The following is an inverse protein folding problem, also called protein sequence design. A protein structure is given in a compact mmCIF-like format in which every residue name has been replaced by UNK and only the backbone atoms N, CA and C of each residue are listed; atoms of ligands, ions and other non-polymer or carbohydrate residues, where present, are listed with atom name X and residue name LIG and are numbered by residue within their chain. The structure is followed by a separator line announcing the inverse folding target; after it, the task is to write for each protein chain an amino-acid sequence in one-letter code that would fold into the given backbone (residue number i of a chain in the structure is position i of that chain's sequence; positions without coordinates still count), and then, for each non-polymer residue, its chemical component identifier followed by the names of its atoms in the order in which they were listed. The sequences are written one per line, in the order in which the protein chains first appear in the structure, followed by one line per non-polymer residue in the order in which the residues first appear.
data_IF_294793364528
#
_entry.id   IF_294793364528
#
_cell.length_a   1.000
_cell.length_b   1.000
_cell.length_c   1.000
_cell.angle_alpha   90.00
_cell.angle_beta   90.00
_cell.angle_gamma   90.00
#
_symmetry.space_group_name_H-M   'P 1'
#
loop_
_entity.id
_entity.type
_entity.pdbx_description
1 polymer ?
#
# COMPACT_ATOMS: atom_id res chain seq x y z
N UNK A 1 25.47 12.90 -8.44
CA UNK A 1 25.44 13.73 -7.02
C UNK A 1 24.20 13.34 -5.95
N UNK A 2 23.16 12.71 -6.40
CA UNK A 2 22.19 12.27 -5.41
C UNK A 2 23.06 10.96 -5.25
N UNK A 3 23.22 10.06 -5.77
CA UNK A 3 23.26 8.87 -5.98
C UNK A 3 24.61 8.09 -4.87
N UNK A 4 25.38 9.14 -4.93
CA UNK A 4 26.80 9.34 -4.00
C UNK A 4 26.24 9.78 -2.66
N UNK A 5 25.02 10.85 -2.24
CA UNK A 5 24.73 11.34 -1.01
C UNK A 5 23.47 10.23 -0.67
N UNK A 6 22.99 9.39 -1.59
CA UNK A 6 22.47 7.91 -0.78
C UNK A 6 22.78 6.79 -0.50
N UNK A 7 24.08 6.73 -1.43
CA UNK A 7 25.22 5.87 -1.00
C UNK A 7 25.59 6.36 0.44
N UNK A 8 25.71 7.30 0.77
CA UNK A 8 26.69 8.23 1.71
C UNK A 8 25.57 8.09 3.21
N UNK A 9 24.25 8.60 2.42
CA UNK A 9 23.72 7.95 4.12
C UNK A 9 23.22 6.94 4.19
N UNK A 10 22.99 5.71 3.18
CA UNK A 10 22.79 4.20 3.34
C UNK A 10 24.38 3.58 4.40
N UNK A 11 25.14 3.82 3.75
CA UNK A 11 26.49 3.37 4.78
C UNK A 11 26.82 4.33 5.81
N UNK A 12 26.30 5.67 5.97
CA UNK A 12 26.03 6.22 7.44
C UNK A 12 25.48 5.45 8.10
N UNK A 13 23.90 5.38 8.25
CA UNK A 13 22.97 4.73 8.72
C UNK A 13 23.34 3.19 9.11
N UNK A 14 23.57 2.46 7.77
CA UNK A 14 24.86 1.09 8.59
C UNK A 14 25.33 1.13 9.18
N UNK A 15 26.16 2.15 9.22
CA UNK A 15 27.39 2.36 10.29
C UNK A 15 26.89 2.48 11.39
N UNK A 16 25.81 3.21 11.63
CA UNK A 16 25.10 3.53 13.01
C UNK A 16 24.27 2.50 13.38
N UNK A 17 24.14 2.05 12.92
CA UNK A 17 23.26 0.02 13.32
C UNK A 17 23.91 -1.12 13.88
N UNK A 18 24.95 -0.78 12.94
CA UNK A 18 26.00 -2.00 12.85
C UNK A 18 27.25 -2.76 13.57
N UNK A 19 26.32 -2.00 15.37
CA UNK A 19 27.30 -2.34 16.86
C UNK A 19 26.04 -3.28 17.81
N UNK A 20 26.23 -4.73 18.10
CA UNK A 20 25.29 -5.16 19.00
C UNK A 20 23.73 -4.99 19.28
N UNK A 21 23.39 -3.80 18.20
CA UNK A 21 21.78 -3.46 18.48
C UNK A 21 20.56 -4.70 18.02
N UNK A 22 19.13 -4.75 18.49
CA UNK A 22 18.26 -5.14 18.01
C UNK A 22 18.05 -5.10 16.74
N UNK A 23 18.50 -4.05 16.23
CA UNK A 23 18.42 -3.71 14.34
C UNK A 23 19.05 -4.59 13.89
N UNK A 24 20.11 -5.16 13.67
CA UNK A 24 20.70 -6.18 13.71
C UNK A 24 20.38 -7.09 12.77
N UNK A 25 19.62 -8.02 14.27
CA UNK A 25 19.06 -9.02 14.32
C UNK A 25 17.72 -8.87 13.08
N UNK A 26 16.95 -7.68 13.46
CA UNK A 26 15.72 -7.90 12.69
C UNK A 26 16.22 -7.81 10.99
N UNK A 27 16.86 -7.10 10.93
CA UNK A 27 17.56 -6.91 9.70
C UNK A 27 18.11 -8.09 8.87
N UNK A 28 19.08 -8.48 9.53
CA UNK A 28 19.28 -10.26 9.24
C UNK A 28 18.44 -11.14 8.56
N UNK A 29 17.12 -11.09 9.76
CA UNK A 29 16.02 -11.70 9.74
C UNK A 29 15.23 -11.56 8.56
N UNK A 30 15.42 -10.07 7.91
CA UNK A 30 13.94 -9.74 7.14
C UNK A 30 14.36 -11.24 5.74
N UNK A 31 15.39 -11.21 4.78
CA UNK A 31 15.18 -11.96 4.06
C UNK A 31 14.92 -12.98 3.83
N UNK A 32 15.02 -13.75 5.38
CA UNK A 32 14.43 -15.37 5.77
C UNK A 32 13.14 -15.08 5.64
N UNK A 33 12.48 -14.08 6.27
CA UNK A 33 10.93 -14.03 6.25
C UNK A 33 10.47 -13.63 5.11
N UNK A 34 11.12 -12.65 4.42
CA UNK A 34 10.63 -12.61 3.31
C UNK A 34 10.45 -14.07 2.25
N UNK A 35 11.39 -14.57 2.41
CA UNK A 35 11.36 -15.88 1.53
C UNK A 35 10.59 -16.54 1.89
N UNK A 36 10.19 -16.55 3.55
CA UNK A 36 9.24 -17.82 3.53
C UNK A 36 7.99 -17.60 3.14
N UNK A 37 7.13 -16.05 3.20
CA UNK A 37 6.24 -15.37 2.60
C UNK A 37 5.90 -15.33 1.61
N UNK A 38 7.35 -15.19 0.93
CA UNK A 38 6.90 -15.30 -1.22
C UNK A 38 6.99 -16.53 -1.30
N UNK A 39 6.86 -17.72 -0.40
CA UNK A 39 7.15 -19.15 -0.81
C UNK A 39 5.33 -19.44 -0.81
N UNK A 40 4.94 -18.84 0.24
CA UNK A 40 3.40 -19.06 0.47
C UNK A 40 2.50 -18.31 -0.70
N UNK A 41 3.05 -16.89 -0.66
CA UNK A 41 2.48 -15.54 -1.56
C UNK A 41 2.32 -15.99 -3.14
N UNK A 42 2.98 -16.97 -3.20
CA UNK A 42 3.50 -16.87 -4.94
C UNK A 42 2.52 -17.99 -5.51
N UNK A 43 1.46 -19.01 -4.45
CA UNK A 43 1.07 -19.72 -4.73
C UNK A 43 -0.66 -19.07 -5.56
N UNK A 44 -0.52 -17.91 -4.76
CA UNK A 44 -1.75 -17.31 -5.54
C UNK A 44 -1.23 -15.93 -6.13
N UNK A 45 -0.28 -15.91 -7.04
CA UNK A 45 0.83 -14.69 -7.37
C UNK A 45 0.16 -13.11 -6.51
N UNK A 46 0.70 -13.32 -5.58
CA UNK A 46 0.47 -12.22 -4.45
C UNK A 46 2.14 -11.75 -3.92
N UNK A 47 1.91 -10.67 -3.69
CA UNK A 47 3.47 -10.04 -3.28
C UNK A 47 3.30 -10.37 -1.57
N UNK A 48 4.61 -10.13 -1.49
CA UNK A 48 4.76 -10.37 0.81
C UNK A 48 4.65 -8.96 0.80
N UNK A 49 4.62 -7.14 0.78
CA UNK A 49 4.37 -6.48 1.40
C UNK A 49 5.59 -6.01 2.24
N UNK A 50 4.71 -5.38 2.91
CA UNK A 50 5.91 -4.88 4.25
C UNK A 50 5.29 -5.97 5.15
N UNK A 51 4.77 -7.17 5.17
CA UNK A 51 4.34 -8.00 6.19
C UNK A 51 5.82 -8.65 6.43
N UNK A 52 7.36 -8.79 6.28
CA UNK A 52 8.30 -9.78 6.84
C UNK A 52 8.61 -8.27 7.67
N UNK A 53 8.14 -6.84 7.35
CA UNK A 53 8.60 -6.20 8.52
C UNK A 53 7.86 -6.00 9.89
N UNK A 54 6.63 -5.80 9.24
CA UNK A 54 5.71 -5.82 10.15
C UNK A 54 5.85 -7.37 11.44
N UNK A 55 6.16 -8.61 11.15
CA UNK A 55 6.11 -9.50 11.58
C UNK A 55 7.53 -9.21 12.59
N UNK A 56 8.56 -8.65 11.98
CA UNK A 56 9.63 -8.41 12.87
C UNK A 56 9.78 -7.84 13.74
N UNK A 57 9.35 -6.14 13.03
CA UNK A 57 8.81 -5.30 14.61
C UNK A 57 8.17 -5.76 15.54
N UNK A 58 7.02 -6.39 15.54
CA UNK A 58 5.93 -7.10 16.16
C UNK A 58 6.85 -8.04 17.45
N UNK A 59 7.25 -9.30 16.33
CA UNK A 59 8.44 -10.02 17.37
C UNK A 59 9.24 -9.15 18.48
N UNK A 60 10.34 -8.06 18.01
CA UNK A 60 11.04 -7.33 18.31
C UNK A 60 10.41 -6.28 19.97
N UNK A 61 9.38 -6.21 19.08
CA UNK A 61 8.92 -5.24 20.58
C UNK A 61 7.94 -5.74 21.86
N UNK A 62 7.90 -7.50 21.40
CA UNK A 62 7.16 -8.31 22.65
C UNK A 62 8.07 -8.57 23.09
N UNK A 63 9.88 -9.29 22.53
CA UNK A 63 10.97 -9.71 23.06
C UNK A 63 11.19 -8.55 24.00
N UNK A 64 11.14 -7.33 23.75
CA UNK A 64 11.71 -6.48 24.44
C UNK A 64 10.80 -5.73 25.46
N UNK A 65 9.89 -5.48 25.17
CA UNK A 65 8.95 -4.78 26.56
C UNK A 65 9.17 -3.52 26.55
N UNK A 66 8.16 -3.19 27.34
CA UNK A 66 8.18 -1.26 27.83
C UNK A 66 9.34 -1.28 29.06
N UNK A 67 9.66 -2.34 29.79
CA UNK A 67 9.76 -2.99 31.09
C UNK A 67 11.56 -3.65 30.63
N UNK A 68 11.68 -3.33 29.53
CA UNK A 68 13.62 -4.07 28.98
C UNK A 68 14.65 -3.31 29.71
N UNK A 69 15.45 -3.74 30.51
CA UNK A 69 16.53 -2.85 30.89
C UNK A 69 17.63 -2.71 29.81
N UNK A 70 17.33 -2.71 28.80
CA UNK A 70 18.23 -2.10 27.86
C UNK A 70 17.88 -1.57 26.50
N UNK A 71 16.65 -2.08 25.91
CA UNK A 71 15.93 -1.39 24.73
C UNK A 71 14.46 -1.45 25.01
N UNK A 72 14.26 -0.11 26.46
CA UNK A 72 13.12 -0.06 26.35
C UNK A 72 11.80 0.07 25.40
N UNK A 73 10.84 -0.10 25.25
CA UNK A 73 9.80 -0.02 24.22
C UNK A 73 8.57 1.03 24.88
N UNK A 74 8.46 2.00 23.62
CA UNK A 74 7.48 3.12 23.83
C UNK A 74 5.99 2.35 24.44
N UNK A 75 5.50 2.70 25.78
CA UNK A 75 4.67 2.37 26.56
C UNK A 75 2.82 2.88 25.35
N UNK A 76 2.29 1.38 24.99
CA UNK A 76 1.52 1.54 24.08
C UNK A 76 0.15 0.99 25.08
N UNK A 77 -1.19 1.66 25.24
CA UNK A 77 -1.52 1.40 25.56
C UNK A 77 -3.27 1.14 25.05
N UNK A 78 -4.15 0.43 25.17
CA UNK A 78 -5.71 0.47 25.00
C UNK A 78 -6.36 2.02 25.27
N UNK A 79 -7.15 2.58 24.75
CA UNK A 79 -7.98 3.46 24.61
C UNK A 79 -8.88 3.13 25.79
N UNK A 80 -9.20 3.42 26.86
CA UNK A 80 -10.24 3.41 28.02
C UNK A 80 -11.49 4.44 28.09
N UNK A 81 -11.46 5.64 27.37
CA UNK A 81 -12.41 6.00 27.63
C UNK A 81 -12.50 6.99 26.37
N UNK A 82 -13.85 7.68 25.71
CA UNK A 82 -14.56 8.08 24.09
C UNK A 82 -13.33 9.39 24.21
N UNK A 83 -12.71 9.90 23.21
CA UNK A 83 -12.58 11.33 23.28
C UNK A 83 -13.04 11.87 23.88
N UNK A 84 -13.12 13.85 24.13
CA UNK A 84 -14.16 14.20 24.16
C UNK A 84 -13.27 15.64 23.03
N UNK A 85 -14.55 15.45 21.99
CA UNK A 85 -13.96 16.27 20.33
C UNK A 85 -14.38 17.11 20.27
N UNK A 86 -14.20 18.62 20.62
CA UNK A 86 -14.88 19.98 20.30
C UNK A 86 -14.64 20.09 18.79
N UNK A 87 -15.99 20.09 17.86
CA UNK A 87 -15.77 20.16 16.29
C UNK A 87 -15.53 21.95 16.20
N UNK A 88 -15.52 22.59 17.11
CA UNK A 88 -14.90 24.20 17.00
C UNK A 88 -13.88 23.91 16.94
N UNK A 89 -12.77 23.07 17.66
CA UNK A 89 -11.28 23.51 17.45
C UNK A 89 -10.65 22.69 16.59
N UNK A 90 -11.42 22.20 15.74
CA UNK A 90 -10.78 21.72 14.37
C UNK A 90 -9.85 22.35 13.90
N UNK A 91 -8.66 22.54 13.64
CA UNK A 91 -7.76 23.71 12.72
C UNK A 91 -7.42 22.90 11.18
N UNK A 92 -8.40 23.33 9.94
CA UNK A 92 -7.98 23.37 9.16
C UNK A 92 -6.60 23.40 8.47
N UNK A 93 -5.97 24.15 8.64
CA UNK A 93 -4.21 24.01 8.53
C UNK A 93 -3.56 23.25 8.90
N UNK A 94 -4.15 23.01 9.86
CA UNK A 94 -3.53 20.85 10.58
C UNK A 94 -4.03 20.11 9.79
N UNK A 95 -4.92 20.30 9.51
CA UNK A 95 -5.82 19.08 8.73
C UNK A 95 -5.33 18.80 7.39
N UNK A 96 -5.23 20.26 6.10
CA UNK A 96 -4.33 19.79 5.31
C UNK A 96 -2.88 19.49 5.09
N UNK A 97 -2.28 20.10 6.43
CA UNK A 97 -1.04 19.45 6.55
C UNK A 97 -0.97 17.98 7.10
N UNK A 98 -2.11 17.27 7.13
CA UNK A 98 -2.23 15.93 7.41
C UNK A 98 -1.76 14.92 6.40
N UNK A 99 -2.11 15.34 5.12
CA UNK A 99 -1.90 14.90 3.86
C UNK A 99 -0.50 14.57 4.00
N UNK A 100 0.34 15.75 3.94
CA UNK A 100 1.62 15.42 3.71
C UNK A 100 2.33 14.56 4.39
N UNK A 101 2.10 14.78 5.61
CA UNK A 101 2.33 14.40 7.16
C UNK A 101 2.18 12.64 7.13
N UNK A 102 0.82 12.44 6.98
CA UNK A 102 0.47 11.02 6.45
C UNK A 102 1.23 10.30 4.82
N UNK A 103 1.69 11.08 4.52
CA UNK A 103 3.03 10.30 3.48
C UNK A 103 3.72 10.36 4.18
N UNK A 104 4.53 11.04 5.07
CA UNK A 104 5.85 10.81 5.77
C UNK A 104 6.03 9.71 6.64
N UNK A 105 4.86 9.29 7.55
CA UNK A 105 4.55 8.73 8.21
C UNK A 105 4.67 6.83 7.66
N UNK A 106 4.45 6.84 6.43
CA UNK A 106 4.90 5.56 5.91
C UNK A 106 6.32 5.08 6.18
N UNK A 107 7.25 6.01 6.39
CA UNK A 107 8.61 5.79 7.14
C UNK A 107 8.32 6.24 8.55
N UNK A 108 7.78 6.86 9.16
CA UNK A 108 7.41 7.28 10.54
C UNK A 108 7.84 8.32 10.42
N UNK A 109 7.75 9.40 9.80
CA UNK A 109 7.90 10.63 9.60
C UNK A 109 6.73 11.54 9.82
N UNK A 110 6.57 12.46 10.99
CA UNK A 110 5.74 13.65 11.57
C UNK A 110 5.76 14.91 10.72
N UNK A 111 7.33 15.11 10.06
CA UNK A 111 7.68 16.79 9.77
C UNK A 111 6.36 16.52 8.34
N UNK A 112 6.23 17.60 7.97
CA UNK A 112 5.57 17.42 6.56
C UNK A 112 6.53 18.20 5.45
N UNK A 113 7.37 18.82 5.70
CA UNK A 113 8.51 18.70 5.04
C UNK A 113 8.94 17.63 3.76
N UNK A 114 9.51 16.59 5.47
CA UNK A 114 9.77 15.01 4.97
C UNK A 114 8.44 14.84 3.50
N UNK A 115 6.99 14.61 4.74
CA UNK A 115 6.43 14.67 3.29
C UNK A 115 6.09 15.36 2.20
N UNK A 116 6.42 16.41 2.31
CA UNK A 116 6.50 17.24 0.93
C UNK A 116 8.16 16.50 -0.33
N UNK A 117 8.69 15.98 0.53
CA UNK A 117 10.11 15.52 -0.09
C UNK A 117 9.74 13.89 -0.35
N UNK A 118 8.79 13.50 -0.09
CA UNK A 118 8.32 12.07 -0.72
C UNK A 118 7.33 11.91 -1.41
N UNK A 119 6.64 13.19 -1.24
CA UNK A 119 5.89 14.13 -2.64
C UNK A 119 6.65 13.63 -4.27
N UNK A 120 7.35 14.60 -3.90
CA UNK A 120 8.26 15.14 -5.09
C UNK A 120 8.96 14.19 -5.38
N UNK A 121 9.33 12.62 -4.79
CA UNK A 121 9.91 11.74 -4.95
C UNK A 121 8.93 10.58 -5.77
N UNK A 122 7.96 10.89 -5.34
CA UNK A 122 6.72 9.68 -5.57
C UNK A 122 6.04 10.43 -6.97
N UNK A 123 6.25 11.54 -7.68
CA UNK A 123 5.75 12.39 -8.66
C UNK A 123 6.92 12.03 -9.71
N UNK A 124 8.37 12.20 -9.49
CA UNK A 124 9.78 11.93 -10.04
C UNK A 124 9.27 10.61 -10.59
N UNK A 125 9.39 9.64 -9.46
CA UNK A 125 9.18 8.29 -10.51
C UNK A 125 7.93 7.94 -10.82
N UNK A 126 6.71 8.44 -10.94
CA UNK A 126 5.41 7.44 -10.97
C UNK A 126 4.51 9.36 -10.96
N UNK A 127 3.91 9.90 -11.75
CA UNK A 127 2.60 11.07 -11.32
C UNK A 127 1.50 10.06 -11.06
N UNK A 128 1.44 9.04 -11.35
CA UNK A 128 -0.22 8.01 -10.93
C UNK A 128 0.14 7.67 -9.19
N UNK A 129 1.27 7.25 -9.02
CA UNK A 129 2.00 6.81 -7.99
C UNK A 129 1.42 8.30 -7.18
N UNK A 130 2.41 9.08 -7.24
CA UNK A 130 1.79 10.18 -6.36
C UNK A 130 0.43 10.50 -6.24
N UNK A 131 -0.67 10.81 -7.66
CA UNK A 131 -1.81 11.34 -7.07
C UNK A 131 -2.14 10.08 -6.04
N UNK A 132 -2.21 8.68 -6.28
CA UNK A 132 -2.89 8.40 -5.50
C UNK A 132 -2.14 8.37 -3.97
N UNK A 133 -0.82 8.24 -3.80
CA UNK A 133 -0.31 8.28 -2.53
C UNK A 133 -1.00 9.88 -1.77
N UNK A 134 -1.20 10.85 -2.18
CA UNK A 134 -1.79 12.11 -1.88
C UNK A 134 -3.52 11.66 -1.59
N UNK A 135 -4.21 10.86 -2.55
CA UNK A 135 -5.90 10.69 -2.52
C UNK A 135 -5.91 9.39 -1.39
N UNK A 136 -4.96 8.61 -1.10
CA UNK A 136 -4.77 7.83 -0.16
C UNK A 136 -4.69 8.49 1.20
N UNK A 137 -4.07 9.63 1.30
CA UNK A 137 -3.68 9.84 2.48
C UNK A 137 -4.96 10.80 3.20
N UNK A 138 -5.69 11.28 1.87
CA UNK A 138 -6.88 12.44 2.32
C UNK A 138 -8.10 11.85 2.80
N UNK A 139 -7.95 10.56 2.22
CA UNK A 139 -9.17 9.01 2.64
C UNK A 139 -8.88 8.97 3.44
N UNK A 140 -7.66 9.00 4.51
CA UNK A 140 -7.19 8.46 5.61
C UNK A 140 -7.99 9.17 6.73
N UNK A 141 -7.29 10.76 6.39
CA UNK A 141 -8.13 11.91 6.92
C UNK A 141 -9.35 12.19 6.82
N UNK A 142 -9.73 11.77 6.10
CA UNK A 142 -11.28 11.77 5.96
C UNK A 142 -12.26 10.89 6.87
N UNK A 143 -11.06 9.91 6.96
CA UNK A 143 -12.06 7.99 7.37
C UNK A 143 -11.86 8.73 9.21
N UNK A 144 -10.81 9.26 9.62
CA UNK A 144 -10.29 9.77 11.25
C UNK A 144 -11.73 10.77 11.51
N UNK A 145 -11.92 11.59 10.51
CA UNK A 145 -13.01 12.50 10.89
C UNK A 145 -14.27 11.63 10.89
N UNK A 146 -14.37 11.26 9.94
CA UNK A 146 -15.75 10.05 10.07
C UNK A 146 -15.81 9.20 11.02
N UNK A 147 -14.88 9.03 11.89
CA UNK A 147 -15.02 7.69 13.00
C UNK A 147 -14.66 8.79 14.41
N UNK A 148 -14.92 9.96 14.24
CA UNK A 148 -14.77 10.81 15.29
C UNK A 148 -12.87 10.93 16.34
N UNK A 149 -11.95 10.43 15.13
CA UNK A 149 -11.17 10.25 16.17
C UNK A 149 -10.41 11.38 16.96
N UNK A 150 -9.31 11.68 17.91
CA UNK A 150 -9.12 12.80 18.32
C UNK A 150 -7.98 13.11 17.07
N UNK A 151 -8.23 14.93 16.86
CA UNK A 151 -7.59 15.41 15.67
C UNK A 151 -5.87 15.34 15.58
N UNK A 152 -5.32 15.63 17.10
CA UNK A 152 -3.67 15.33 17.32
C UNK A 152 -3.57 14.08 16.54
N UNK A 153 -4.54 13.12 16.31
CA UNK A 153 -3.78 11.40 15.22
C UNK A 153 -4.48 11.87 13.90
N UNK A 154 -5.40 12.10 13.80
CA UNK A 154 -5.39 12.75 12.49
C UNK A 154 -3.84 13.96 11.63
N UNK A 155 -3.90 14.69 12.55
CA UNK A 155 -2.86 15.96 12.26
C UNK A 155 -1.69 15.53 12.47
N UNK A 156 -1.08 14.05 12.71
CA UNK A 156 -0.36 13.72 13.15
C UNK A 156 0.25 12.17 12.11
N UNK A 157 -0.93 12.71 10.97
CA UNK A 157 -1.22 11.33 9.69
C UNK A 157 -0.75 10.09 10.13
N UNK A 158 -1.18 9.59 11.73
CA UNK A 158 -1.80 8.20 11.64
C UNK A 158 -2.74 7.40 10.92
N UNK A 159 -3.68 8.15 10.65
CA UNK A 159 -4.95 7.84 10.09
C UNK A 159 -4.97 8.03 7.99
N UNK A 160 -3.53 8.40 8.26
CA UNK A 160 -3.09 8.92 6.30
C UNK A 160 -2.10 7.50 5.75
N UNK A 161 -1.56 7.05 6.24
CA UNK A 161 -0.19 6.30 5.65
C UNK A 161 -0.70 4.96 5.36
N UNK A 162 -1.32 4.16 6.05
CA UNK A 162 -1.57 2.86 5.34
C UNK A 162 -2.55 3.23 4.89
N UNK A 163 -3.69 3.89 4.32
CA UNK A 163 -4.32 4.49 3.13
C UNK A 163 -3.56 5.40 1.81
N UNK A 164 -2.45 5.42 2.19
CA UNK A 164 -1.37 5.57 1.59
C UNK A 164 -0.89 4.96 0.56
N UNK A 165 -0.37 3.92 1.20
CA UNK A 165 0.00 2.24 0.79
C UNK A 165 -1.27 1.52 -0.31
N UNK A 166 -2.14 1.81 0.56
CA UNK A 166 -3.37 0.41 -0.07
C UNK A 166 -3.80 1.37 -1.25
N UNK A 167 -3.75 2.61 -1.01
CA UNK A 167 -4.54 3.50 -2.63
C UNK A 167 -3.30 3.48 -3.55
N UNK A 168 -1.58 3.23 -3.40
CA UNK A 168 -0.91 3.11 -4.32
C UNK A 168 -0.98 1.72 -5.07
N UNK A 169 -0.92 0.40 -4.04
CA UNK A 169 -1.12 -0.70 -4.30
C UNK A 169 -2.31 -0.93 -5.62
N UNK A 170 -3.47 -0.42 -5.16
CA UNK A 170 -4.49 -1.27 -5.87
C UNK A 170 -4.25 0.14 -7.00
N UNK A 171 -4.29 1.07 -6.90
CA UNK A 171 -4.57 2.19 -8.02
C UNK A 171 -3.15 2.26 -9.07
N UNK A 172 -3.39 1.50 -9.71
CA UNK A 172 -2.24 1.45 -11.06
C UNK A 172 -1.30 0.44 -10.68
N UNK A 173 -0.72 -0.08 -9.18
CA UNK A 173 0.47 -0.69 -9.26
C UNK A 173 0.12 -2.34 -9.46
N UNK A 174 -0.84 -3.31 -8.83
CA UNK A 174 -1.30 -4.09 -8.98
C UNK A 174 -2.27 -4.71 -9.88
N UNK A 175 -3.14 -3.75 -10.04
CA UNK A 175 -4.27 -3.55 -11.05
C UNK A 175 -3.63 -2.63 -12.20
N UNK A 176 -4.08 -2.55 -13.38
CA UNK A 176 -4.45 -1.94 -14.85
C UNK A 176 -4.86 -0.42 -14.37
N UNK A 177 -4.23 0.27 -14.55
CA UNK A 177 -5.14 1.78 -14.10
C UNK A 177 -6.20 2.10 -15.02
N UNK A 178 -7.55 1.56 -14.34
CA UNK A 178 -9.29 1.85 -15.14
C UNK A 178 -9.90 2.95 -14.41
N UNK A 179 -10.86 3.32 -14.44
CA UNK A 179 -11.69 4.21 -13.32
C UNK A 179 -12.24 3.74 -12.33
N UNK A 180 -12.59 2.30 -12.80
CA UNK A 180 -13.20 1.62 -11.95
C UNK A 180 -12.18 0.67 -10.63
N UNK A 181 -10.95 0.71 -11.41
CA UNK A 181 -9.77 0.59 -10.43
C UNK A 181 -9.48 1.73 -9.38
N UNK A 182 -9.75 2.89 -10.47
CA UNK A 182 -9.55 3.89 -9.44
C UNK A 182 -10.63 4.36 -8.59
N UNK A 183 -11.73 3.80 -8.62
CA UNK A 183 -13.13 3.77 -7.58
C UNK A 183 -12.45 2.44 -6.39
N UNK A 184 -11.80 1.15 -7.29
CA UNK A 184 -11.71 0.12 -5.99
C UNK A 184 -10.70 0.18 -5.38
N UNK A 185 -9.77 1.55 -5.67
CA UNK A 185 -8.01 1.50 -4.87
C UNK A 185 -8.62 3.09 -3.79
N UNK A 186 -9.48 3.64 -4.13
CA UNK A 186 -9.99 4.37 -2.94
C UNK A 186 -11.11 3.47 -1.82
N UNK A 187 -12.04 3.13 -2.32
CA UNK A 187 -12.74 2.13 -1.74
C UNK A 187 -11.66 0.73 -0.87
N UNK A 188 -10.97 0.75 -1.40
CA UNK A 188 -9.67 -0.24 -0.53
C UNK A 188 -9.07 0.74 0.51
N UNK A 189 -8.97 1.80 0.66
CA UNK A 189 -8.44 3.15 1.14
C UNK A 189 -9.01 3.19 2.15
N UNK A 190 -10.68 3.25 2.24
CA UNK A 190 -11.45 3.40 3.01
C UNK A 190 -11.67 2.39 4.27
N UNK A 191 -11.60 1.23 3.71
CA UNK A 191 -11.26 -0.25 4.40
C UNK A 191 -9.89 -0.27 5.02
N UNK A 192 -8.78 -0.33 4.55
CA UNK A 192 -7.72 0.35 5.11
C UNK A 192 -7.82 0.97 6.63
N UNK A 193 -8.39 2.19 6.35
CA UNK A 193 -8.25 3.33 7.72
C UNK A 193 -9.07 2.57 8.64
N UNK A 194 -10.45 2.05 8.09
CA UNK A 194 -11.38 1.48 9.12
C UNK A 194 -10.73 0.25 9.90
N UNK A 195 -9.81 -0.85 9.26
CA UNK A 195 -9.26 -1.81 9.11
C UNK A 195 -8.02 -1.57 10.68
N UNK A 196 -7.46 -0.23 10.04
CA UNK A 196 -6.27 0.28 10.65
C UNK A 196 -6.67 0.84 11.99
N UNK A 197 -7.97 1.65 12.20
CA UNK A 197 -8.57 1.63 13.96
C UNK A 197 -8.55 0.31 14.39
N UNK A 198 -9.10 -0.96 14.00
CA UNK A 198 -9.61 -1.82 14.76
C UNK A 198 -8.46 -2.34 14.88
N UNK A 199 -7.52 -2.76 13.84
CA UNK A 199 -6.01 -3.46 14.63
C UNK A 199 -5.06 -2.75 15.01
N UNK A 200 -5.46 -1.34 15.50
CA UNK A 200 -4.80 -0.40 16.41
C UNK A 200 -4.73 -0.83 17.74
N UNK A 201 -6.41 -0.70 17.93
CA UNK A 201 -6.60 -1.41 19.08
C UNK A 201 -6.53 -2.54 19.84
N UNK A 202 -6.25 -3.21 18.67
CA UNK A 202 -6.45 -4.91 18.88
C UNK A 202 -5.03 -5.45 19.46
N UNK A 203 -3.95 -4.32 18.61
CA UNK A 203 -2.93 -4.84 19.15
C UNK A 203 -1.96 -3.93 20.17
N UNK A 204 -2.69 -2.73 20.78
CA UNK A 204 -2.90 -2.05 22.00
C UNK A 204 -3.05 -3.20 23.57
N UNK A 205 -3.68 -3.83 23.19
CA UNK A 205 -4.14 -5.02 24.44
C UNK A 205 -2.83 -5.38 24.35
N UNK A 206 -1.94 -5.32 23.27
CA UNK A 206 -0.73 -6.34 23.91
C UNK A 206 0.87 -5.61 24.09
N UNK A 207 0.70 -4.26 23.84
CA UNK A 207 1.08 -2.94 23.77
C UNK A 207 2.01 -2.87 22.84
N UNK A 208 1.70 -3.41 21.15
CA UNK A 208 2.07 -3.17 20.32
C UNK A 208 1.43 -2.10 19.10
N UNK A 209 2.16 -1.65 18.20
CA UNK A 209 1.21 -0.47 17.48
C UNK A 209 1.06 -1.58 16.28
N UNK A 210 -0.01 -0.39 15.45
CA UNK A 210 -0.41 -1.28 13.88
C UNK A 210 0.43 -1.35 13.31
N UNK A 211 1.55 -0.94 13.05
CA UNK A 211 2.11 -0.55 12.11
C UNK A 211 1.55 -0.41 10.38
N UNK A 212 2.42 -1.27 9.65
CA UNK A 212 1.48 -1.30 8.20
C UNK A 212 0.46 -2.62 8.25
N UNK A 213 0.04 -3.24 9.14
CA UNK A 213 -0.72 -4.59 9.23
C UNK A 213 -2.08 -4.30 8.25
N UNK A 214 -2.77 -3.30 8.90
CA UNK A 214 -3.64 -2.83 7.71
C UNK A 214 -3.33 -2.51 6.69
N UNK A 215 -2.39 -1.94 5.81
CA UNK A 215 -2.34 -2.01 4.57
C UNK A 215 -1.89 -3.35 4.11
N UNK A 216 -0.98 -4.14 4.62
CA UNK A 216 -0.88 -5.57 3.87
C UNK A 216 -1.77 -6.72 3.95
N UNK A 217 -2.84 -6.38 5.00
CA UNK A 217 -4.29 -6.97 5.12
C UNK A 217 -5.39 -6.52 3.94
N UNK A 218 -5.38 -5.30 4.00
CA UNK A 218 -6.54 -4.60 3.04
C UNK A 218 -5.95 -4.85 1.52
N UNK A 219 -4.59 -5.10 1.33
CA UNK A 219 -3.76 -4.99 -0.15
C UNK A 219 -4.01 -6.07 -0.49
N UNK A 220 -4.44 -7.16 -0.02
CA UNK A 220 -4.13 -8.77 0.01
C UNK A 220 -5.22 -9.26 0.01
N UNK A 221 -6.48 -8.17 0.76
CA UNK A 221 -8.13 -9.61 0.38
C UNK A 221 -8.26 -8.52 -0.78
N UNK A 222 -8.52 -7.10 -1.33
CA UNK A 222 -8.51 -6.70 -2.31
C UNK A 222 -7.63 -7.05 -3.73
N UNK A 223 -7.05 -7.70 -3.61
CA UNK A 223 -6.11 -8.39 -4.64
C UNK A 223 -6.47 -10.06 -5.14
N UNK A 224 -7.00 -10.71 -3.66
CA UNK A 224 -7.68 -11.71 -3.59
C UNK A 224 -9.03 -11.75 -4.13
N UNK A 225 -9.61 -10.31 -4.28
CA UNK A 225 -11.16 -10.66 -5.13
C UNK A 225 -11.08 -10.53 -6.46
N UNK A 226 -11.79 -12.01 -6.52
CA UNK A 226 -11.70 -12.11 -7.86
C UNK A 226 -13.40 -11.14 -8.54
N UNK A 227 -13.29 -11.05 -9.80
CA UNK A 227 -14.51 -10.23 -10.42
C UNK A 227 -14.43 -10.76 -11.89
N UNK A 228 -15.72 -11.00 -12.56
CA UNK A 228 -16.30 -11.38 -13.70
C UNK A 228 -15.80 -10.36 -14.90
N UNK A 229 -16.05 -8.77 -14.26
CA UNK A 229 -15.90 -8.07 -14.89
C UNK A 229 -14.62 -7.77 -15.84
N UNK A 230 -14.14 -7.54 -16.80
CA UNK A 230 -13.31 -7.30 -17.71
C UNK A 230 -12.73 -5.75 -17.67
N UNK A 231 -12.90 -4.66 -16.55
CA UNK A 231 -12.65 -3.79 -16.27
C UNK A 231 -11.83 -3.62 -14.99
N UNK A 232 -11.87 -4.49 -14.56
CA UNK A 232 -11.11 -4.50 -13.36
C UNK A 232 -9.88 -5.85 -13.65
N UNK A 233 -8.64 -5.18 -13.64
CA UNK A 233 -7.70 -6.45 -14.32
C UNK A 233 -6.57 -6.36 -13.74
N UNK A 234 -6.55 -7.52 -12.60
CA UNK A 234 -5.00 -7.60 -11.81
C UNK A 234 -4.56 -8.27 -12.80
N UNK A 235 -3.01 -7.48 -12.78
CA UNK A 235 -1.52 -7.62 -13.33
C UNK A 235 -1.17 -9.00 -12.66
N UNK A 236 -0.08 -9.71 -13.57
CA UNK A 236 1.00 -10.89 -13.02
C UNK A 236 1.71 -9.96 -12.54
N UNK A 237 2.46 -10.63 -11.36
CA UNK A 237 3.54 -10.22 -10.85
C UNK A 237 4.99 -9.90 -11.66
N UNK A 238 5.19 -10.64 -12.55
CA UNK A 238 6.22 -10.78 -13.22
C UNK A 238 6.03 -9.63 -14.14
N UNK A 239 4.96 -9.12 -13.99
CA UNK A 239 4.66 -7.61 -15.64
C UNK A 239 4.57 -6.57 -14.54
N UNK A 240 4.40 -6.64 -13.46
CA UNK A 240 4.42 -5.25 -12.64
C UNK A 240 5.65 -4.70 -12.54
N UNK A 241 5.81 -3.34 -13.16
CA UNK A 241 6.42 -2.40 -13.01
C UNK A 241 5.61 -0.78 -12.04
N UNK A 242 5.39 -0.21 -12.52
CA UNK A 242 4.62 1.20 -12.27
C UNK A 242 3.81 1.40 -12.78
N UNK A 243 2.78 2.54 -12.34
CA UNK A 243 1.37 2.47 -13.29
C UNK A 243 1.22 2.80 -14.71
N UNK A 244 2.27 3.78 -15.15
CA UNK A 244 1.96 4.61 -16.55
C UNK A 244 2.86 2.98 -17.71
N UNK A 245 3.93 2.14 -17.40
CA UNK A 245 4.09 1.03 -17.32
C UNK A 245 3.00 -0.18 -17.56
N UNK A 246 2.47 0.09 -16.66
CA UNK A 246 1.33 -1.29 -16.42
C UNK A 246 0.25 -0.95 -17.73
N UNK A 247 0.11 0.13 -17.13
CA UNK A 247 -1.35 0.94 -18.14
C UNK A 247 -0.84 0.62 -20.07
N UNK A 248 0.63 1.06 -20.30
CA UNK A 248 0.80 0.73 -21.45
C UNK A 248 0.31 -1.16 -21.84
N UNK A 249 1.33 -2.11 -20.88
CA UNK A 249 1.45 -3.36 -20.92
C UNK A 249 -0.05 -4.00 -21.29
N UNK A 250 -0.74 -3.53 -20.07
CA UNK A 250 -2.53 -3.41 -20.72
C UNK A 250 -3.39 -3.13 -21.86
N UNK A 251 -2.77 -2.28 -22.12
CA UNK A 251 -3.80 -1.67 -23.64
C UNK A 251 -2.97 -2.44 -24.79
N UNK A 252 -1.74 -3.11 -24.61
CA UNK A 252 -1.05 -3.57 -25.80
C UNK A 252 -1.68 -4.52 -25.90
N UNK A 253 -1.95 -5.73 -24.89
CA UNK A 253 -2.50 -6.96 -24.21
C UNK A 253 -3.85 -6.49 -24.68
N UNK A 254 -4.66 -5.75 -24.25
CA UNK A 254 -6.33 -5.37 -25.25
C UNK A 254 -5.96 -5.23 -26.47
N UNK A 255 -4.96 -4.76 -26.97
CA UNK A 255 -4.59 -4.56 -28.69
C UNK A 255 -4.79 -5.46 -29.65
N UNK A 256 -4.16 -6.86 -28.99
CA UNK A 256 -3.89 -7.89 -29.39
C UNK A 256 -5.01 -8.83 -29.22
N UNK A 257 -5.83 -9.42 -28.02
CA UNK A 257 -7.13 -9.76 -27.42
C UNK A 257 -7.95 -9.50 -28.54
N UNK A 258 -8.35 -8.21 -29.32
CA UNK A 258 -8.88 -7.59 -30.09
C UNK A 258 -8.64 -7.94 -31.63
N UNK A 259 -7.39 -8.00 -31.60
CA UNK A 259 -6.72 -8.63 -32.86
C UNK A 259 -6.94 -9.95 -33.50
N UNK A 260 -6.98 -10.90 -32.31
CA UNK A 260 -7.07 -12.12 -32.38
C UNK A 260 -8.48 -12.72 -32.55
N UNK A 261 -9.41 -12.10 -31.99
CA UNK A 261 -10.77 -11.91 -32.29
C UNK A 261 -11.27 -12.00 -33.61
N UNK A 262 -10.91 -10.48 -34.20
CA UNK A 262 -10.80 -10.06 -35.64
C UNK A 262 -10.78 -11.51 -36.51
N UNK A 263 -9.73 -11.82 -36.16
CA UNK A 263 -9.00 -13.14 -37.38
C UNK A 263 -9.72 -13.95 -36.98
N UNK A 264 -10.45 -14.67 -35.97
CA UNK A 264 -11.26 -16.14 -35.26
C UNK A 264 -12.29 -15.55 -36.46
N UNK A 265 -12.86 -14.21 -36.12
CA UNK A 265 -14.57 -14.12 -36.94
C UNK A 265 -14.20 -14.09 -38.16
N UNK A 266 -12.78 -13.76 -38.73
CA UNK A 266 -13.11 -13.45 -40.30
C UNK A 266 -12.69 -14.64 -40.83
N UNK A 267 -12.24 -16.04 -40.17
CA UNK A 267 -12.09 -17.21 -40.64
C UNK A 267 -12.83 -18.05 -40.58
N UNK A 268 -14.00 -17.72 -39.59
CA UNK A 268 -15.38 -18.96 -39.56
C UNK A 268 -16.02 -18.20 -40.25
N UNK A 269 -16.76 -17.19 -40.66
CA UNK A 269 -16.95 -16.13 -42.25
C UNK A 269 -16.42 -16.81 -43.41
N UNK A 270 -15.28 -16.82 -43.21
CA UNK A 270 -14.87 -17.50 -44.61
C UNK A 270 -15.06 -19.00 -45.02
N UNK A 271 -15.27 -19.84 -43.50
CA UNK A 271 -14.94 -21.45 -43.71
C UNK A 271 -16.84 -21.48 -44.32
N UNK A 272 -17.88 -20.70 -43.33
CA UNK A 272 -19.32 -20.99 -43.90
C UNK A 272 -19.24 -20.51 -45.10
N UNK A 273 -18.59 -19.49 -46.12
CA UNK A 273 -19.20 -19.34 -46.79
C UNK A 273 -18.50 -20.40 -47.77
N UNK A 274 -17.14 -20.68 -47.70
CA UNK A 274 -16.95 -22.58 -48.38
C UNK A 274 -17.92 -23.38 -48.15
N UNK A 275 -18.17 -23.73 -47.05
CA UNK A 275 -19.26 -24.18 -46.96
C UNK A 275 -20.54 -23.97 -47.85
N UNK A 276 -20.82 -23.01 -48.02
CA UNK A 276 -22.48 -22.61 -48.15
C UNK A 276 -22.16 -22.96 -50.13
N UNK A 277 -21.11 -22.58 -50.24
CA UNK A 277 -20.51 -23.02 -51.95
C UNK A 277 -20.53 -24.25 -51.64
N UNK A 278 -20.23 -25.45 -51.07
CA UNK A 278 -19.95 -26.65 -51.76
C UNK A 278 -21.59 -27.07 -51.67
N UNK A 279 -22.37 -26.75 -50.77
CA UNK A 279 -23.77 -27.35 -50.62
C UNK A 279 -24.70 -27.01 -51.67
N UNK A 280 -23.66 -25.75 -52.56
CA UNK A 280 -25.00 -25.43 -53.77
C UNK A 280 -24.51 -25.88 -55.15
N UNK A 281 -23.34 -26.84 -54.56
CA UNK A 281 -22.79 -28.08 -56.22
C UNK A 281 -22.90 -28.75 -56.18
#
# INVERSE_FOLDING_TARGET
MIFLVLKRLIKSVYHVAMNGSPLKVCSLSHPIVSSALASINSRWDLPVFTLPFNILVCLHMVATGHYNLYFPQVLIQRRSTFPNVTWSEMDYALLFRSIPVGIGQVYGCDNPWTGGIFIIALFISSPITCVHAVIGSAVGMVSGLALAAPFENIYFGLWGYNCVLACIAIGGMFYALTWQVHLLSVACAFFCAYLGSAIANVMATFGLPACTWPFCLSALTFLLITTETKAIHKLPLTKVAYPEKNLIYFWKMKKEERAEKTKMTKGLAKEEVVKSALERT
#
